data_IF_959426262036
#
_entry.id   IF_959426262036
#
_cell.length_a   1.000
_cell.length_b   1.000
_cell.length_c   1.000
_cell.angle_alpha   90.00
_cell.angle_beta   90.00
_cell.angle_gamma   90.00
#
_symmetry.space_group_name_H-M   'P 1'
#
loop_
_entity.id
_entity.type
_entity.pdbx_description
1 polymer ?
#
# COMPACT_ATOMS: atom_id res chain seq x y z
N UNK A 1 -15.82 -12.51 9.42
CA UNK A 1 -15.51 -12.01 8.22
C UNK A 1 -14.44 -11.58 8.13
N UNK A 2 -13.38 -12.12 7.79
CA UNK A 2 -11.95 -11.46 7.17
C UNK A 2 -12.80 -10.34 6.07
N UNK A 3 -12.51 -8.96 5.93
CA UNK A 3 -12.26 -8.13 4.59
C UNK A 3 -11.12 -8.39 3.37
N UNK A 4 -11.52 -8.58 2.80
CA UNK A 4 -10.76 -8.63 1.79
C UNK A 4 -9.57 -7.75 1.14
N UNK A 5 -8.64 -7.59 1.81
CA UNK A 5 -7.08 -6.93 1.94
C UNK A 5 -6.61 -6.35 0.93
N UNK A 6 -6.17 -5.44 -0.04
CA UNK A 6 -4.95 -4.84 -0.60
C UNK A 6 -3.71 -5.47 0.01
N UNK A 7 -3.36 -6.52 -1.35
CA UNK A 7 -2.43 -7.81 -1.04
C UNK A 7 -0.61 -6.74 -1.32
N UNK A 8 -0.88 -5.84 -2.13
CA UNK A 8 0.44 -4.72 -2.57
C UNK A 8 0.52 -3.84 -1.63
N UNK A 9 -0.43 -3.43 -1.12
CA UNK A 9 -0.53 -2.97 0.28
C UNK A 9 0.03 -3.46 1.45
N UNK A 10 -0.23 -4.63 1.68
CA UNK A 10 0.24 -5.51 2.74
C UNK A 10 1.64 -6.25 1.96
N UNK A 11 2.01 -6.37 1.28
CA UNK A 11 3.50 -6.80 0.74
C UNK A 11 4.59 -5.37 1.18
N UNK A 12 3.56 -4.35 0.74
CA UNK A 12 4.81 -3.25 0.90
C UNK A 12 4.75 -2.99 3.07
N UNK A 13 3.94 -3.68 3.43
CA UNK A 13 3.41 -3.91 5.21
C UNK A 13 4.63 -4.49 5.42
N UNK A 14 4.62 -5.94 4.45
CA UNK A 14 5.58 -6.95 5.54
C UNK A 14 6.94 -6.76 5.34
N UNK A 15 7.58 -6.01 3.85
CA UNK A 15 8.98 -5.72 3.90
C UNK A 15 9.30 -4.40 4.64
N UNK A 16 8.63 -3.37 4.98
CA UNK A 16 8.52 -2.18 6.11
C UNK A 16 8.68 -3.06 7.47
N UNK A 17 8.27 -4.59 7.49
CA UNK A 17 7.70 -5.16 9.01
C UNK A 17 6.68 -4.65 9.96
N UNK A 18 5.85 -3.38 9.69
CA UNK A 18 5.03 -3.12 10.06
C UNK A 18 4.01 -2.08 9.36
N UNK A 19 2.68 -1.95 9.83
CA UNK A 19 2.02 -0.79 9.32
C UNK A 19 2.52 0.68 9.94
N UNK A 20 2.89 0.73 11.04
CA UNK A 20 3.00 2.10 12.02
C UNK A 20 5.05 2.53 10.90
N UNK A 21 5.52 1.63 10.83
CA UNK A 21 6.57 1.92 10.32
C UNK A 21 6.72 2.54 8.50
N UNK A 22 5.59 1.36 8.06
CA UNK A 22 5.07 1.81 6.37
C UNK A 22 4.75 3.60 6.47
N UNK A 23 4.01 3.65 7.44
CA UNK A 23 3.30 5.07 7.82
C UNK A 23 4.15 6.46 8.01
N UNK A 24 5.04 6.14 8.69
CA UNK A 24 5.82 6.67 9.04
C UNK A 24 7.04 7.25 7.82
N UNK A 25 7.60 5.99 7.34
CA UNK A 25 8.08 6.63 5.76
C UNK A 25 7.28 7.30 4.92
N UNK A 26 6.02 7.33 4.78
CA UNK A 26 5.00 7.12 4.07
C UNK A 26 4.35 9.09 4.23
N UNK A 27 5.08 9.36 5.87
CA UNK A 27 4.68 10.78 6.16
C UNK A 27 3.30 10.48 6.38
N UNK A 28 2.04 9.55 6.88
CA UNK A 28 0.94 9.35 6.97
C UNK A 28 0.58 8.98 8.68
N UNK A 29 -0.53 8.88 8.73
CA UNK A 29 -0.88 8.19 10.20
C UNK A 29 -1.06 6.70 9.80
N UNK A 30 -0.87 5.84 11.18
CA UNK A 30 -1.14 4.62 10.27
C UNK A 30 -2.25 4.16 10.04
N UNK A 31 -3.43 4.79 10.58
CA UNK A 31 -5.10 4.77 9.89
C UNK A 31 -5.36 4.94 8.84
N UNK A 32 -4.24 6.00 8.07
CA UNK A 32 -4.52 6.20 6.34
C UNK A 32 -3.60 4.17 5.69
N UNK A 33 -2.71 3.84 6.49
CA UNK A 33 -2.51 2.65 5.86
C UNK A 33 -3.41 1.63 6.03
N UNK A 34 -3.98 1.52 7.18
CA UNK A 34 -5.11 0.78 7.23
C UNK A 34 -6.27 0.75 6.46
N UNK A 35 -6.92 1.77 6.11
CA UNK A 35 -7.68 2.51 5.17
C UNK A 35 -7.26 1.88 3.82
N UNK A 36 -5.78 1.82 3.56
CA UNK A 36 -5.50 1.37 1.97
C UNK A 36 -5.61 -0.10 1.79
N UNK A 37 -5.25 -0.71 3.17
CA UNK A 37 -5.72 -2.22 2.91
C UNK A 37 -6.95 -2.55 2.80
N UNK A 38 -7.67 -2.20 3.31
CA UNK A 38 -9.26 -2.59 3.47
C UNK A 38 -9.93 -1.41 1.87
N UNK A 39 -9.56 -0.57 1.31
CA UNK A 39 -10.16 0.56 0.52
C UNK A 39 -9.03 0.55 -0.80
N UNK A 40 -9.02 1.80 -0.89
CA UNK A 40 -7.96 1.78 -2.20
C UNK A 40 -6.91 2.78 -1.58
N UNK A 41 -5.31 2.37 -2.18
CA UNK A 41 -4.53 3.19 -2.24
C UNK A 41 -4.24 4.75 -3.00
N UNK A 42 -4.29 5.45 -2.62
CA UNK A 42 -4.45 6.83 -3.85
C UNK A 42 -3.15 6.35 -4.39
N UNK A 43 -3.24 6.96 -6.07
CA UNK A 43 -2.31 6.53 -7.30
C UNK A 43 -0.91 7.43 -6.40
N UNK A 44 -0.94 8.49 -6.42
CA UNK A 44 0.77 9.12 -5.81
C UNK A 44 1.45 8.55 -4.74
N UNK A 45 0.08 7.93 -3.40
CA UNK A 45 0.80 6.90 -2.55
C UNK A 45 1.38 5.92 -2.95
N UNK A 46 0.75 5.24 -3.99
CA UNK A 46 1.48 3.57 -4.82
C UNK A 46 2.53 4.26 -5.20
N UNK A 47 2.81 5.42 -5.62
CA UNK A 47 4.29 5.36 -6.23
C UNK A 47 5.12 6.03 -5.34
N UNK A 48 5.04 6.16 -4.24
CA UNK A 48 5.80 6.67 -3.03
C UNK A 48 6.00 5.40 -2.41
N UNK A 49 5.15 4.23 -2.18
CA UNK A 49 5.25 3.20 -1.37
C UNK A 49 6.13 2.08 -2.23
N UNK A 50 6.17 2.22 -3.57
CA UNK A 50 7.09 1.50 -4.51
C UNK A 50 8.06 1.74 -4.40
N UNK A 51 8.73 3.45 -3.82
CA UNK A 51 10.32 4.18 -3.88
C UNK A 51 10.62 3.32 -2.75
N UNK A 52 9.80 3.32 -1.26
CA UNK A 52 10.45 2.74 -0.51
C UNK A 52 10.30 1.80 -0.15
N UNK A 53 9.52 0.99 -0.77
CA UNK A 53 9.51 -0.57 -0.37
C UNK A 53 9.95 -1.65 -1.98
N UNK A 54 9.73 -0.79 -2.78
CA UNK A 54 10.39 -1.39 -3.79
C UNK A 54 9.19 -2.67 -4.41
N UNK A 55 7.62 -2.80 -3.79
CA UNK A 55 6.66 -3.03 -4.23
C UNK A 55 6.27 -2.53 -5.49
N UNK A 56 5.66 -3.19 -6.73
CA UNK A 56 5.29 -2.58 -7.83
C UNK A 56 3.87 -2.32 -7.45
N UNK A 57 3.45 -0.82 -8.11
CA UNK A 57 2.25 -0.34 -7.58
C UNK A 57 1.33 -0.21 -8.55
N UNK A 58 1.61 -1.31 -9.46
CA UNK A 58 0.45 -2.36 -10.08
C UNK A 58 -0.27 -3.27 -9.20
N UNK A 59 0.94 -3.67 -8.38
CA UNK A 59 0.36 -4.79 -7.45
C UNK A 59 -0.71 -3.93 -6.23
N UNK A 60 -0.40 -2.46 -5.58
CA UNK A 60 -1.23 -1.87 -5.02
C UNK A 60 -2.11 -1.14 -5.95
N UNK A 61 -2.45 -1.11 -6.73
CA UNK A 61 -3.23 -0.43 -7.49
C UNK A 61 -3.36 -1.13 -8.84
N UNK A 62 -3.78 -2.34 -9.25
CA UNK A 62 -4.52 -3.51 -10.21
C UNK A 62 -4.96 -2.03 -10.74
N UNK A 63 -5.90 -1.61 -10.28
CA UNK A 63 -7.18 -0.99 -11.38
C UNK A 63 -6.61 0.12 -12.02
N UNK A 64 -5.78 1.36 -11.51
CA UNK A 64 -5.03 1.81 -12.26
C UNK A 64 -4.20 1.62 -13.67
N UNK A 65 -3.09 0.50 -13.51
CA UNK A 65 -2.03 -0.16 -14.04
C UNK A 65 -2.48 -1.32 -14.93
N UNK A 66 -3.66 -1.89 -14.77
CA UNK A 66 -3.38 -3.33 -15.23
C UNK A 66 -3.70 -2.71 -16.85
N UNK A 67 -2.46 -2.48 -17.44
CA UNK A 67 -2.30 -2.75 -19.17
C UNK A 67 -2.64 -4.20 -19.75
N UNK A 68 -3.40 -3.87 -20.21
CA UNK A 68 -3.68 -5.20 -21.22
C UNK A 68 -3.20 -5.21 -21.86
#
# INVERSE_FOLDING_TARGET
MRKKQNHGVAEAVEKTGSTRQLARLCGVTQPSVMKWLHTNCPAERAVQIENITGVPRESIRPDLWDKK
#
